data_IF_354482970373
#
_entry.id   IF_354482970373
#
_cell.length_a   1.000
_cell.length_b   1.000
_cell.length_c   1.000
_cell.angle_alpha   90.00
_cell.angle_beta   90.00
_cell.angle_gamma   90.00
#
_symmetry.space_group_name_H-M   'P 1'
#
loop_
_entity.id
_entity.type
_entity.pdbx_description
1 polymer ?
#
# COMPACT_ATOMS: atom_id res chain seq x y z
N UNK A 1 24.44 41.48 -15.57
CA UNK A 1 23.73 41.34 -14.37
C UNK A 1 22.64 40.45 -14.30
N UNK A 2 21.57 41.45 -15.63
CA UNK A 2 20.14 40.81 -15.85
C UNK A 2 20.25 39.41 -15.87
N UNK A 3 20.97 38.99 -17.01
CA UNK A 3 21.09 37.56 -17.07
C UNK A 3 21.22 36.23 -16.66
N UNK A 4 22.24 36.86 -15.28
CA UNK A 4 22.71 36.10 -14.14
C UNK A 4 21.66 35.69 -13.52
N UNK A 5 20.91 36.45 -13.30
CA UNK A 5 20.13 36.57 -12.12
C UNK A 5 18.47 35.97 -12.56
N UNK A 6 18.43 36.05 -13.96
CA UNK A 6 17.16 35.13 -14.55
C UNK A 6 17.69 33.46 -15.22
N UNK A 7 18.68 33.27 -15.11
CA UNK A 7 19.46 31.75 -15.20
C UNK A 7 19.31 31.34 -13.90
N UNK A 8 20.05 32.04 -13.00
CA UNK A 8 19.95 31.64 -11.83
C UNK A 8 18.53 31.25 -10.75
N UNK A 9 17.51 32.17 -11.30
CA UNK A 9 16.01 31.76 -10.95
C UNK A 9 15.42 30.53 -11.83
N UNK A 10 15.78 30.49 -13.21
CA UNK A 10 15.48 29.48 -13.65
C UNK A 10 16.13 27.87 -12.92
N UNK A 11 17.55 28.07 -12.61
CA UNK A 11 17.67 26.82 -11.94
C UNK A 11 17.13 26.32 -11.10
N UNK A 12 16.89 27.42 -9.60
CA UNK A 12 15.86 27.18 -8.83
C UNK A 12 14.73 26.50 -8.83
N UNK A 13 13.75 26.99 -9.62
CA UNK A 13 12.22 26.32 -10.47
C UNK A 13 12.72 25.20 -10.72
N UNK A 14 14.02 24.90 -11.20
CA UNK A 14 13.66 23.18 -11.98
C UNK A 14 14.16 22.59 -11.08
N UNK A 15 15.05 22.77 -10.13
CA UNK A 15 15.60 21.86 -8.80
C UNK A 15 14.11 21.65 -8.04
N UNK A 16 13.38 22.48 -7.77
CA UNK A 16 12.05 22.73 -7.11
C UNK A 16 11.14 21.95 -7.37
N UNK A 17 11.43 22.06 -8.92
CA UNK A 17 10.05 21.09 -9.42
C UNK A 17 10.31 19.44 -9.50
N UNK A 18 11.70 19.16 -9.79
CA UNK A 18 11.76 18.31 -9.19
C UNK A 18 11.80 17.54 -8.26
N UNK A 19 12.36 18.18 -6.52
CA UNK A 19 11.91 17.90 -5.88
C UNK A 19 10.62 17.44 -5.67
N UNK A 20 9.56 18.42 -6.11
CA UNK A 20 8.10 18.19 -5.85
C UNK A 20 7.72 17.12 -6.60
N UNK A 21 8.36 16.85 -7.26
CA UNK A 21 8.23 15.29 -8.30
C UNK A 21 8.68 13.85 -7.44
N UNK A 22 9.64 14.31 -6.82
CA UNK A 22 10.33 13.14 -6.34
C UNK A 22 9.34 12.69 -5.03
N UNK A 23 8.69 13.93 -3.82
CA UNK A 23 8.23 13.82 -3.19
C UNK A 23 6.89 12.83 -3.40
N UNK A 24 6.28 13.07 -4.60
CA UNK A 24 5.12 12.48 -4.95
C UNK A 24 4.77 10.87 -5.00
N UNK A 25 6.49 10.46 -6.11
CA UNK A 25 6.56 9.32 -5.79
C UNK A 25 7.18 8.65 -5.03
N UNK A 26 7.80 9.17 -4.02
CA UNK A 26 7.50 8.21 -3.06
C UNK A 26 6.65 8.31 -1.98
N UNK A 27 5.40 9.17 -2.14
CA UNK A 27 4.25 8.92 -1.30
C UNK A 27 3.90 8.09 -1.39
N UNK A 28 3.65 7.59 -3.30
CA UNK A 28 3.06 6.58 -3.98
C UNK A 28 3.88 5.45 -3.77
N UNK A 29 4.68 5.10 -3.67
CA UNK A 29 5.27 3.89 -2.93
C UNK A 29 5.34 3.48 -1.82
N UNK A 30 5.02 4.37 -1.09
CA UNK A 30 4.62 3.49 0.21
C UNK A 30 3.29 3.36 0.33
N UNK A 31 2.15 4.10 0.12
CA UNK A 31 1.03 3.33 -0.11
C UNK A 31 0.81 1.91 -0.56
N UNK A 32 1.33 1.87 -2.14
CA UNK A 32 1.16 0.76 -2.50
C UNK A 32 2.01 -0.79 -1.84
N UNK A 33 3.11 -0.27 -0.52
CA UNK A 33 3.53 -1.31 0.10
C UNK A 33 2.86 -1.64 0.93
N UNK A 34 1.46 -0.62 1.59
CA UNK A 34 1.04 -0.77 2.89
C UNK A 34 0.15 -1.37 2.75
N UNK A 35 -0.70 -1.05 0.95
CA UNK A 35 -1.75 -2.09 0.48
C UNK A 35 -1.24 -3.62 0.05
N UNK A 36 -0.03 -3.79 -0.27
CA UNK A 36 0.24 -5.21 -0.49
C UNK A 36 0.21 -6.13 0.81
N UNK A 37 1.06 -5.22 1.47
CA UNK A 37 1.29 -5.84 3.33
C UNK A 37 0.11 -6.30 4.05
N UNK A 38 -1.14 -5.39 3.36
CA UNK A 38 -2.38 -5.88 4.17
C UNK A 38 -3.21 -7.17 3.72
N UNK A 39 -2.89 -7.21 1.68
CA UNK A 39 -3.44 -7.81 0.83
C UNK A 39 -2.67 -9.28 1.68
N UNK A 40 -1.70 -9.44 1.74
CA UNK A 40 -0.46 -10.75 2.16
C UNK A 40 -0.95 -11.39 3.63
N UNK A 41 -1.45 -10.05 4.29
CA UNK A 41 -1.69 -10.48 5.74
C UNK A 41 -3.11 -10.78 6.08
N UNK A 42 -4.09 -10.47 5.67
CA UNK A 42 -5.43 -11.14 5.19
C UNK A 42 -5.59 -12.70 4.45
N UNK A 43 -4.26 -12.68 3.13
CA UNK A 43 -4.70 -13.75 3.01
C UNK A 43 -3.70 -15.03 3.57
N UNK A 44 -2.98 -15.00 4.51
CA UNK A 44 -2.25 -15.43 5.16
C UNK A 44 -3.27 -15.83 6.48
N UNK A 45 -3.69 -15.27 7.00
CA UNK A 45 -4.57 -14.83 7.92
C UNK A 45 -5.76 -16.04 7.87
N UNK A 46 -6.64 -15.50 6.55
CA UNK A 46 -7.81 -16.25 6.33
C UNK A 46 -6.99 -17.93 5.47
N UNK A 47 -6.66 -18.11 4.73
CA UNK A 47 -6.01 -19.32 4.06
C UNK A 47 -5.14 -20.36 4.31
N UNK A 48 -4.06 -19.45 5.12
CA UNK A 48 -2.60 -20.23 5.74
C UNK A 48 -3.53 -21.26 7.33
N UNK A 49 -3.74 -19.54 8.04
CA UNK A 49 -3.77 -19.85 9.38
C UNK A 49 -5.53 -20.10 9.89
N UNK A 50 -6.17 -20.37 8.75
CA UNK A 50 -7.98 -20.90 8.93
C UNK A 50 -8.45 -19.95 10.09
N UNK A 51 -7.97 -18.76 10.29
CA UNK A 51 -8.67 -18.10 11.30
C UNK A 51 -9.97 -17.25 10.48
N UNK A 52 -10.83 -16.97 11.16
CA UNK A 52 -12.13 -15.95 11.29
C UNK A 52 -11.70 -14.60 10.98
N UNK A 53 -12.32 -13.74 10.09
CA UNK A 53 -11.95 -12.34 9.94
C UNK A 53 -12.06 -11.51 10.79
N UNK A 54 -12.76 -11.98 11.83
CA UNK A 54 -12.70 -11.30 13.39
C UNK A 54 -11.61 -11.06 14.05
N UNK A 55 -10.95 -12.12 13.64
CA UNK A 55 -9.58 -12.45 14.55
C UNK A 55 -8.21 -11.74 13.58
N UNK A 56 -8.62 -11.93 12.55
CA UNK A 56 -7.65 -10.93 11.42
C UNK A 56 -7.55 -9.67 11.69
N UNK A 57 -9.17 -9.16 11.59
CA UNK A 57 -8.89 -8.09 11.90
C UNK A 57 -8.36 -6.94 13.15
N UNK A 58 -8.16 -7.99 14.28
CA UNK A 58 -8.08 -7.69 15.03
C UNK A 58 -6.19 -7.64 15.08
N UNK A 59 -5.74 -8.87 14.70
CA UNK A 59 -4.22 -9.04 14.22
C UNK A 59 -4.00 -8.12 13.84
N UNK A 60 -4.33 -7.56 12.81
CA UNK A 60 -3.89 -6.51 11.68
C UNK A 60 -3.55 -5.15 12.16
N UNK A 61 -4.55 -4.88 12.92
CA UNK A 61 -4.81 -3.34 13.96
C UNK A 61 -3.52 -3.62 14.97
N UNK A 62 -3.13 -4.54 15.46
CA UNK A 62 -2.11 -4.79 16.45
C UNK A 62 -0.84 -4.62 15.89
N UNK A 63 -0.91 -5.25 14.78
CA UNK A 63 0.17 -5.39 13.79
C UNK A 63 0.91 -3.86 13.16
N UNK A 64 -0.04 -3.61 12.45
CA UNK A 64 -0.21 -2.04 12.17
C UNK A 64 0.20 -1.04 12.53
N UNK A 65 -0.57 -0.79 14.02
CA UNK A 65 -0.62 0.20 15.05
C UNK A 65 0.92 0.57 15.57
N UNK A 66 1.71 -0.21 15.76
CA UNK A 66 3.19 -0.04 15.77
C UNK A 66 3.77 0.83 14.46
N UNK A 67 3.90 0.45 13.21
CA UNK A 67 4.57 0.46 12.18
C UNK A 67 4.42 1.84 10.94
N UNK A 68 2.74 1.96 11.06
CA UNK A 68 2.23 2.86 9.97
C UNK A 68 1.53 4.05 10.67
N UNK A 69 1.25 5.22 9.93
CA UNK A 69 0.63 6.69 10.13
C UNK A 69 -0.66 6.10 10.56
N UNK A 70 -1.11 6.43 11.86
CA UNK A 70 -2.49 6.48 12.03
C UNK A 70 -4.14 6.74 10.67
N UNK A 71 -3.47 7.68 10.46
CA UNK A 71 -4.17 8.44 8.93
C UNK A 71 -3.84 7.25 7.87
N UNK A 72 -3.31 6.39 7.62
CA UNK A 72 -3.33 5.69 6.34
C UNK A 72 -3.73 4.39 7.05
N UNK A 73 -3.59 3.94 8.16
CA UNK A 73 -4.25 2.71 8.58
C UNK A 73 -6.13 2.42 8.80
N UNK A 74 -6.53 3.95 9.16
CA UNK A 74 -7.80 4.89 9.23
C UNK A 74 -8.70 4.45 7.84
N UNK A 75 -7.79 5.18 6.99
CA UNK A 75 -8.18 4.73 5.34
C UNK A 75 -8.26 3.34 5.34
N UNK A 76 -7.09 2.88 4.82
CA UNK A 76 -7.21 1.32 4.65
C UNK A 76 -8.42 0.48 5.25
N UNK A 77 -8.65 0.43 6.56
CA UNK A 77 -9.69 0.30 7.29
C UNK A 77 -11.04 0.16 6.98
N UNK A 78 -11.01 1.59 6.09
CA UNK A 78 -12.29 2.27 5.46
C UNK A 78 -12.63 1.48 4.75
N UNK A 79 -12.07 1.03 3.72
CA UNK A 79 -11.83 0.27 2.53
C UNK A 79 -12.14 -0.82 2.43
N UNK A 80 -12.38 -1.74 3.54
CA UNK A 80 -12.42 -3.18 3.40
C UNK A 80 -10.95 -3.89 2.15
N UNK A 81 -12.22 -5.19 2.26
CA UNK A 81 -11.28 -6.24 1.52
C UNK A 81 -12.24 -7.16 1.00
N UNK A 82 -12.17 -7.71 0.10
CA UNK A 82 -13.00 -8.75 -0.78
C UNK A 82 -12.18 -10.57 -0.41
N UNK A 83 -12.55 -11.23 0.13
CA UNK A 83 -12.26 -12.53 -0.02
C UNK A 83 -13.31 -13.25 -0.87
N UNK A 84 -12.39 -13.85 -1.67
CA UNK A 84 -12.49 -14.81 -2.29
C UNK A 84 -12.34 -16.12 -2.60
N UNK A 85 -13.39 -17.48 -1.54
CA UNK A 85 -12.81 -18.50 -1.11
C UNK A 85 -12.79 -19.69 -2.56
N UNK A 86 -12.99 -19.66 -3.44
CA UNK A 86 -13.41 -20.66 -4.44
C UNK A 86 -11.59 -20.15 -5.01
N UNK A 87 -11.18 -19.02 -5.83
CA UNK A 87 -9.80 -18.45 -5.93
C UNK A 87 -8.61 -18.54 -4.90
N UNK A 88 -9.39 -18.29 -3.67
CA UNK A 88 -8.48 -18.22 -2.50
C UNK A 88 -7.68 -16.93 -2.41
N UNK A 89 -8.33 -15.92 -2.76
CA UNK A 89 -7.71 -14.73 -3.18
C UNK A 89 -8.32 -13.28 -2.18
N UNK A 90 -7.19 -12.50 -2.08
CA UNK A 90 -7.94 -11.17 -1.04
C UNK A 90 -7.51 -10.00 -2.39
N UNK A 91 -8.22 -9.78 -1.92
CA UNK A 91 -8.73 -8.49 -3.55
C UNK A 91 -8.89 -6.62 -2.62
N UNK A 92 -7.85 -6.10 -2.77
CA UNK A 92 -8.29 -4.97 -1.92
C UNK A 92 -8.30 -3.62 -3.34
N UNK A 93 -9.82 -3.01 -3.29
CA UNK A 93 -9.66 -1.95 -4.38
C UNK A 93 -9.41 -0.46 -3.55
N UNK A 94 -8.34 0.14 -3.79
CA UNK A 94 -7.80 1.41 -3.45
C UNK A 94 -7.75 3.22 -4.56
N UNK A 95 -8.34 3.41 -5.02
CA UNK A 95 -8.29 4.53 -6.31
C UNK A 95 -8.06 3.84 -7.34
N UNK A 96 -7.08 4.13 -7.87
CA UNK A 96 -6.69 3.16 -9.73
C UNK A 96 -6.40 2.03 -9.18
N UNK A 97 -5.71 1.74 -7.83
CA UNK A 97 -5.33 0.32 -7.48
C UNK A 97 -6.13 -0.97 -7.52
N UNK A 98 -5.62 -1.99 -7.70
CA UNK A 98 -6.51 -3.36 -7.25
C UNK A 98 -5.17 -4.26 -6.95
N UNK A 99 -5.22 -4.72 -5.63
CA UNK A 99 -4.13 -5.50 -5.01
C UNK A 99 -4.89 -6.71 -4.90
N UNK A 100 -4.10 -7.81 -5.63
CA UNK A 100 -5.04 -9.42 -5.71
C UNK A 100 -3.73 -10.05 -4.81
N UNK A 101 -4.02 -10.62 -3.94
CA UNK A 101 -2.84 -12.01 -2.98
C UNK A 101 -3.86 -12.52 -3.15
N UNK A 102 -3.06 -13.94 -3.82
CA UNK A 102 -3.42 -15.46 -4.07
C UNK A 102 -2.67 -16.08 -3.60
N UNK A 103 -3.74 -17.35 -2.35
CA UNK A 103 -3.01 -18.35 -1.56
C UNK A 103 -2.86 -19.60 -2.55
N UNK A 104 -1.34 -20.09 -2.90
CA UNK A 104 -1.46 -21.11 -3.35
C UNK A 104 -0.45 -22.57 -2.47
N UNK A 105 -0.70 -23.48 -2.53
CA UNK A 105 -0.03 -24.84 -1.38
C UNK A 105 1.13 -24.79 -1.84
N UNK A 106 2.06 -24.30 -2.79
CA UNK A 106 3.44 -24.08 -3.31
C UNK A 106 4.12 -23.09 -2.88
N UNK A 107 3.71 -21.87 -2.67
CA UNK A 107 4.27 -20.76 -2.71
C UNK A 107 3.33 -20.02 -1.54
N UNK A 108 2.38 -20.61 -0.74
CA UNK A 108 2.21 -19.69 0.04
C UNK A 108 1.03 -18.39 -0.50
N UNK A 109 1.06 -17.44 0.00
CA UNK A 109 0.05 -15.82 -0.44
C UNK A 109 1.24 -15.29 -1.60
N UNK A 110 0.81 -14.98 -2.60
CA UNK A 110 1.71 -14.43 -3.30
C UNK A 110 1.01 -13.16 -4.15
N UNK A 111 1.49 -12.45 -4.93
CA UNK A 111 0.95 -11.23 -5.74
C UNK A 111 0.88 -11.98 -7.46
N UNK A 112 -0.06 -11.88 -7.66
CA UNK A 112 0.03 -12.33 -9.59
C UNK A 112 0.91 -11.00 -10.17
N UNK A 113 1.79 -11.03 -11.27
CA UNK A 113 2.03 -10.16 -11.92
C UNK A 113 1.16 -10.31 -13.11
#
# INVERSE_FOLDING_TARGET
MHKFLKNFYYIITVITLIFLLKINYVMADDTLIGLNATAKHYCTCIFISNLEKDYCDSSYDLIMSASTDEELLKQIKMLGYEADFEKKEIIIKYEDYIIKSTFSEKTGCYFKK
#
